data_IF_053106598499
#
_entry.id   IF_053106598499
#
_cell.length_a   1.000
_cell.length_b   1.000
_cell.length_c   1.000
_cell.angle_alpha   90.00
_cell.angle_beta   90.00
_cell.angle_gamma   90.00
#
_symmetry.space_group_name_H-M   'P 1'
#
loop_
_entity.id
_entity.type
_entity.pdbx_description
1 polymer ?
#
# COMPACT_ATOMS: atom_id res chain seq x y z
N UNK A 1 0.94 -33.46 -1.92
CA UNK A 1 0.96 -32.58 -2.47
C UNK A 1 -0.03 -31.85 -1.97
N UNK A 2 -0.71 -31.71 -1.32
CA UNK A 2 -1.93 -30.42 -1.35
C UNK A 2 -1.34 -29.68 -0.92
N UNK A 3 -0.15 -29.53 0.20
CA UNK A 3 -0.28 -28.35 0.81
C UNK A 3 0.44 -27.36 -0.12
N UNK A 4 0.59 -27.82 -1.21
CA UNK A 4 0.98 -27.21 -2.33
C UNK A 4 0.43 -25.91 -2.35
N UNK A 5 -0.58 -25.90 -2.67
CA UNK A 5 -1.93 -25.06 -2.57
C UNK A 5 -2.11 -23.87 -1.36
N UNK A 6 -1.91 -24.63 -0.04
CA UNK A 6 -1.78 -23.49 0.83
C UNK A 6 -0.86 -22.79 0.28
N UNK A 7 0.21 -23.14 -0.14
CA UNK A 7 1.38 -22.43 0.09
C UNK A 7 1.15 -21.08 -1.21
N UNK A 8 0.73 -21.34 -2.31
CA UNK A 8 0.18 -20.51 -3.18
C UNK A 8 -0.30 -19.44 -2.55
N UNK A 9 -1.30 -19.92 -1.52
CA UNK A 9 -1.92 -18.36 -1.19
C UNK A 9 -1.32 -17.92 -0.42
N UNK A 10 -0.04 -18.35 0.02
CA UNK A 10 0.68 -17.72 0.98
C UNK A 10 1.33 -16.99 0.06
N UNK A 11 2.06 -16.91 -1.35
CA UNK A 11 2.47 -16.49 -2.10
C UNK A 11 2.13 -15.72 -3.26
N UNK A 12 0.51 -15.02 -2.99
CA UNK A 12 0.32 -13.90 -3.57
C UNK A 12 0.86 -12.60 -3.63
N UNK A 13 1.59 -11.89 -4.28
CA UNK A 13 1.81 -10.99 -4.42
C UNK A 13 1.38 -9.94 -4.00
N UNK A 14 2.28 -8.95 -3.21
CA UNK A 14 1.18 -8.05 -2.49
C UNK A 14 0.89 -6.50 -3.10
N UNK A 15 -0.34 -6.60 -3.08
CA UNK A 15 -0.52 -5.60 -4.18
C UNK A 15 0.11 -4.11 -4.15
N UNK A 16 0.37 -2.67 -4.14
CA UNK A 16 0.20 -1.59 -4.13
C UNK A 16 -0.41 -0.49 -4.34
N UNK A 17 -0.16 0.58 -3.39
CA UNK A 17 -1.09 1.90 -3.37
C UNK A 17 -1.73 1.92 -4.26
N UNK A 18 -1.18 1.80 -5.52
CA UNK A 18 -1.35 2.19 -6.89
C UNK A 18 -2.29 1.56 -7.24
N UNK A 19 -2.86 0.05 -7.19
CA UNK A 19 -3.71 -0.76 -7.24
C UNK A 19 -4.67 -1.01 -6.70
N UNK A 20 -4.87 -0.39 -6.03
CA UNK A 20 -6.25 -0.34 -4.74
C UNK A 20 -7.29 0.42 -4.96
N UNK A 21 -8.53 0.06 -5.09
CA UNK A 21 -9.36 1.41 -5.26
C UNK A 21 -9.79 2.05 -3.59
N UNK A 22 -10.67 2.96 -4.39
CA UNK A 22 -10.80 3.45 -3.42
C UNK A 22 -11.83 2.76 -2.08
N UNK A 23 -11.92 3.17 -0.87
CA UNK A 23 -11.99 2.44 0.71
C UNK A 23 -11.74 1.73 1.14
N UNK A 24 -10.40 1.04 0.17
CA UNK A 24 -9.53 -0.05 0.61
C UNK A 24 -8.53 0.37 1.56
N UNK A 25 -8.59 -0.33 2.73
CA UNK A 25 -7.75 -0.64 3.82
C UNK A 25 -7.11 -1.45 3.95
N UNK A 26 -5.95 -0.96 4.24
CA UNK A 26 -4.30 -2.08 4.34
C UNK A 26 -3.46 -1.70 4.99
N UNK A 27 -2.39 -2.58 5.56
CA UNK A 27 -0.85 -2.24 6.26
C UNK A 27 0.29 -2.18 5.34
N UNK A 28 1.18 -1.62 5.26
CA UNK A 28 2.18 -0.85 4.74
C UNK A 28 3.25 -2.38 5.33
N UNK A 29 3.12 -2.87 4.18
CA UNK A 29 4.44 -4.05 4.53
C UNK A 29 5.90 -4.34 3.98
N UNK A 30 5.96 -3.13 3.00
CA UNK A 30 7.47 -2.92 2.35
C UNK A 30 7.50 -1.43 1.36
N UNK A 31 8.81 -1.17 1.37
CA UNK A 31 8.64 0.29 0.23
C UNK A 31 9.53 0.15 -0.51
N UNK A 32 9.58 -0.07 -2.05
CA UNK A 32 10.50 -0.23 -2.53
C UNK A 32 11.05 1.17 -2.93
N UNK A 33 12.28 1.72 -3.32
CA UNK A 33 13.27 2.64 -3.50
C UNK A 33 13.98 2.72 -2.92
N UNK A 34 14.32 3.77 -3.22
CA UNK A 34 16.03 4.45 -2.88
C UNK A 34 15.71 4.92 -1.34
N UNK A 35 16.80 5.16 -0.56
CA UNK A 35 17.07 5.73 0.44
C UNK A 35 15.76 7.23 0.56
N UNK A 36 16.46 7.80 -0.24
CA UNK A 36 15.59 9.09 -0.38
C UNK A 36 14.07 9.00 -0.18
N UNK A 37 13.61 8.11 -1.14
CA UNK A 37 12.15 7.56 -0.78
C UNK A 37 11.51 7.07 0.10
N UNK A 38 12.19 6.46 0.51
CA UNK A 38 11.95 5.66 1.46
C UNK A 38 11.78 6.79 2.83
N UNK A 39 12.89 7.19 3.29
CA UNK A 39 13.08 8.43 4.10
C UNK A 39 11.82 9.61 3.61
N UNK A 40 11.68 9.77 2.80
CA UNK A 40 10.67 11.06 2.53
C UNK A 40 9.36 10.48 2.72
N UNK A 41 8.98 9.18 2.45
CA UNK A 41 7.39 8.59 2.61
C UNK A 41 7.40 8.40 4.30
N UNK A 42 8.15 8.00 4.77
CA UNK A 42 8.08 7.50 6.39
C UNK A 42 7.92 8.78 6.97
N UNK A 43 8.56 10.22 6.35
CA UNK A 43 8.14 11.43 7.24
C UNK A 43 6.58 11.58 7.51
N UNK A 44 5.91 11.18 5.99
CA UNK A 44 4.40 11.09 6.25
C UNK A 44 3.94 10.23 6.65
N UNK A 45 4.71 9.36 7.16
CA UNK A 45 3.98 8.14 7.77
C UNK A 45 3.40 6.73 7.51
N UNK A 46 4.17 6.73 6.13
CA UNK A 46 4.34 5.37 5.58
C UNK A 46 5.56 4.24 5.17
N UNK A 47 5.12 3.61 6.93
CA UNK A 47 6.30 3.46 7.55
C UNK A 47 5.53 1.67 7.50
N UNK A 48 6.65 0.62 7.53
CA UNK A 48 6.37 -1.02 7.70
C UNK A 48 4.88 -0.97 9.03
N UNK A 49 3.81 -1.58 8.87
CA UNK A 49 2.73 -1.78 9.58
C UNK A 49 2.21 -0.89 9.66
N UNK A 50 2.22 0.45 9.34
CA UNK A 50 0.84 1.48 9.35
C UNK A 50 -0.22 0.92 8.66
N UNK A 51 -1.33 1.69 9.17
CA UNK A 51 -2.72 1.00 8.43
C UNK A 51 -2.92 2.30 7.45
N UNK A 52 -3.26 2.20 6.92
CA UNK A 52 -3.22 3.14 5.30
C UNK A 52 -4.71 3.41 4.75
N UNK A 53 -5.71 4.36 4.06
CA UNK A 53 -6.80 4.12 3.77
C UNK A 53 -6.60 4.51 2.28
N UNK A 54 -7.38 4.20 0.91
CA UNK A 54 -7.19 4.79 -0.22
C UNK A 54 -8.38 5.92 -0.21
N UNK A 55 -8.46 7.07 -0.59
CA UNK A 55 -9.49 7.80 -0.27
C UNK A 55 -9.70 8.43 -1.49
N UNK A 56 -9.11 8.55 -2.46
CA UNK A 56 -9.16 8.64 -4.32
C UNK A 56 -8.40 8.22 -5.11
N UNK A 57 -8.36 7.46 -5.52
CA UNK A 57 -7.98 7.06 -6.96
C UNK A 57 -8.95 6.73 -8.03
N UNK A 58 -9.01 7.42 -9.18
CA UNK A 58 -9.43 7.61 -10.40
C UNK A 58 -8.77 6.77 -11.41
N UNK A 59 -7.94 6.06 -11.45
CA UNK A 59 -7.30 5.62 -12.55
C UNK A 59 -6.00 6.33 -13.00
N UNK A 60 -6.09 7.65 -12.76
CA UNK A 60 -5.05 8.41 -13.39
C UNK A 60 -4.81 9.63 -12.45
N UNK A 61 -3.66 10.24 -12.52
CA UNK A 61 -3.31 11.46 -11.77
C UNK A 61 -3.02 11.16 -10.23
N UNK A 62 -2.69 11.54 -9.16
CA UNK A 62 -2.64 11.49 -7.59
C UNK A 62 -3.52 10.33 -6.77
N UNK A 63 -2.71 9.96 -5.94
CA UNK A 63 -3.87 8.71 -5.54
C UNK A 63 -3.66 9.61 -3.66
N UNK A 64 -4.85 9.58 -3.05
CA UNK A 64 -5.13 10.39 -1.89
C UNK A 64 -4.92 9.13 -1.10
N UNK A 65 -4.46 8.97 0.28
CA UNK A 65 -4.50 7.92 1.12
C UNK A 65 -4.39 8.72 2.72
N UNK A 66 -5.15 8.02 3.21
CA UNK A 66 -5.25 8.53 4.67
C UNK A 66 -4.19 7.62 5.09
N UNK A 67 -3.48 8.25 6.37
CA UNK A 67 -1.91 7.59 6.90
C UNK A 67 -2.05 8.19 8.04
N UNK A 68 -2.44 7.51 9.04
CA UNK A 68 -2.35 8.34 10.18
C UNK A 68 -3.80 9.27 10.94
N UNK A 69 -3.33 10.64 10.41
CA UNK A 69 -4.25 11.60 10.79
C UNK A 69 -4.12 12.27 9.80
N UNK A 70 -3.60 12.11 8.60
CA UNK A 70 -3.38 13.18 7.30
C UNK A 70 -3.70 12.36 6.23
N UNK A 71 -4.32 13.18 4.96
CA UNK A 71 -4.42 12.34 4.20
C UNK A 71 -3.17 13.11 2.85
N UNK A 72 -2.75 12.00 2.73
CA UNK A 72 -1.39 12.59 1.98
C UNK A 72 -1.25 12.24 -0.31
N UNK A 73 -1.16 13.08 -0.93
CA UNK A 73 -1.50 13.37 -2.15
C UNK A 73 -0.08 12.01 -2.65
N UNK A 74 -0.43 11.03 -3.46
CA UNK A 74 1.46 10.60 -3.70
C UNK A 74 0.75 10.40 -5.37
N UNK A 75 1.99 10.91 -5.84
CA UNK A 75 1.85 10.21 -7.40
C UNK A 75 2.03 8.83 -7.75
N UNK A 76 1.37 8.33 -8.83
CA UNK A 76 1.09 6.97 -9.05
C UNK A 76 2.77 6.20 -8.85
N UNK A 77 3.62 7.21 -9.36
CA UNK A 77 4.92 6.34 -9.56
C UNK A 77 5.65 6.18 -8.26
N UNK A 78 5.21 6.84 -7.43
CA UNK A 78 5.61 6.58 -5.64
C UNK A 78 5.00 5.60 -5.30
N UNK A 79 3.12 5.82 -5.48
CA UNK A 79 2.24 4.84 -5.25
C UNK A 79 2.57 3.34 -4.94
N UNK A 80 2.99 3.08 -6.46
CA UNK A 80 3.20 2.05 -7.12
C UNK A 80 4.81 1.32 -6.63
N UNK A 81 5.40 2.08 -5.39
CA UNK A 81 6.39 1.72 -4.54
C UNK A 81 6.77 1.28 -3.57
N UNK A 82 4.99 1.45 -2.74
CA UNK A 82 4.53 1.25 -1.29
C UNK A 82 3.61 -0.19 -1.61
N UNK A 83 4.15 -0.97 -0.72
CA UNK A 83 3.19 -2.50 -0.53
C UNK A 83 2.39 -2.89 0.25
N UNK A 84 1.02 -2.89 0.10
CA UNK A 84 0.27 -2.94 1.00
C UNK A 84 -0.55 -4.15 0.78
N UNK A 85 -0.64 -4.82 2.07
CA UNK A 85 -1.63 -6.03 2.39
C UNK A 85 -2.63 -5.39 2.80
N UNK A 86 -3.95 -5.75 2.01
CA UNK A 86 -5.25 -5.46 1.88
C UNK A 86 -5.96 -5.91 3.71
N UNK A 87 -6.39 -5.22 4.01
CA UNK A 87 -7.08 -5.76 5.19
C UNK A 87 -8.70 -6.11 4.89
N UNK A 88 -9.24 -7.37 5.94
CA UNK A 88 -10.21 -7.75 4.89
C UNK A 88 -11.00 -8.28 6.34
N UNK A 89 -12.04 -7.57 5.96
CA UNK A 89 -13.12 -7.48 7.44
C UNK A 89 -13.96 -8.85 7.69
N UNK A 90 -13.89 -9.21 8.52
CA UNK A 90 -14.49 -10.46 8.41
C UNK A 90 -16.11 -10.49 8.77
#
# INVERSE_FOLDING_TARGET
MQRSASKRQDQVPPKTLSDLPVGTHGVVRGLRGGKEFVGRVAVLGFTAGAEVAVVQNYGRGPIIVAVRDTRVALGRGEAAKIQVEVMRET
#
